data_IF_396202501099
#
_entry.id   IF_396202501099
#
_cell.length_a   1.000
_cell.length_b   1.000
_cell.length_c   1.000
_cell.angle_alpha   90.00
_cell.angle_beta   90.00
_cell.angle_gamma   90.00
#
_symmetry.space_group_name_H-M   'P 1'
#
loop_
_entity.id
_entity.type
_entity.pdbx_description
1 polymer ?
#
# COMPACT_ATOMS: atom_id res chain seq x y z
N UNK A 1 -7.88 -14.97 5.74
CA UNK A 1 -7.06 -14.02 6.66
C UNK A 1 -7.63 -12.93 7.11
N UNK A 2 -6.97 -12.49 8.44
CA UNK A 2 -7.51 -10.88 9.08
C UNK A 2 -6.60 -9.62 8.63
N UNK A 3 -6.57 -8.74 8.22
CA UNK A 3 -5.58 -8.03 7.99
C UNK A 3 -4.90 -7.56 8.89
N UNK A 4 -3.65 -6.99 8.85
CA UNK A 4 -2.45 -7.06 9.52
C UNK A 4 -2.58 -5.22 10.43
N UNK A 5 -3.67 -5.04 9.61
CA UNK A 5 -4.05 -3.58 10.01
C UNK A 5 -4.83 -3.82 11.08
N UNK A 6 -5.63 -4.73 11.45
CA UNK A 6 -7.25 -4.82 11.91
C UNK A 6 -6.52 -4.55 13.31
N UNK A 7 -5.75 -4.61 14.27
CA UNK A 7 -6.08 -4.33 15.47
C UNK A 7 -5.89 -2.75 15.82
N UNK A 8 -5.43 -2.28 14.74
CA UNK A 8 -5.58 -0.61 14.32
C UNK A 8 -6.90 0.18 13.61
N UNK A 9 -7.28 -0.65 12.70
CA UNK A 9 -7.88 -0.16 11.38
C UNK A 9 -9.27 -1.15 10.67
N UNK A 10 -10.16 -0.47 11.38
CA UNK A 10 -11.27 -1.53 10.86
C UNK A 10 -11.53 -1.16 9.04
N UNK A 11 -12.15 -2.44 8.78
CA UNK A 11 -12.26 -2.65 7.16
C UNK A 11 -13.72 -1.65 7.08
N UNK A 12 -14.38 -1.05 7.64
CA UNK A 12 -15.18 -0.03 7.81
C UNK A 12 -14.78 1.28 7.82
N UNK A 13 -13.81 1.48 8.74
CA UNK A 13 -13.36 2.66 8.59
C UNK A 13 -12.87 3.03 7.20
N UNK A 14 -11.49 1.92 6.64
CA UNK A 14 -10.99 2.23 5.33
C UNK A 14 -12.39 2.42 3.82
N UNK A 15 -12.77 1.62 4.00
CA UNK A 15 -14.52 1.96 2.98
C UNK A 15 -15.07 2.76 3.32
N UNK A 16 -15.16 3.60 4.18
CA UNK A 16 -15.61 5.08 4.31
C UNK A 16 -14.76 6.03 4.09
N UNK A 17 -13.62 5.71 4.30
CA UNK A 17 -12.55 6.87 3.73
C UNK A 17 -12.30 6.72 2.53
N UNK A 18 -11.98 5.49 1.93
CA UNK A 18 -11.43 5.78 0.48
C UNK A 18 -10.30 6.46 -0.21
N UNK A 19 -9.76 7.11 0.68
CA UNK A 19 -8.63 7.51 0.19
C UNK A 19 -7.07 7.47 -0.32
N UNK A 20 -6.83 6.02 0.20
CA UNK A 20 -5.75 5.82 -0.43
C UNK A 20 -5.86 4.69 -1.67
N UNK A 21 -7.61 4.54 -1.97
CA UNK A 21 -7.83 4.15 -3.46
C UNK A 21 -7.78 4.88 -4.40
N UNK A 22 -7.62 6.38 -4.32
CA UNK A 22 -7.50 7.43 -5.32
C UNK A 22 -5.87 7.91 -5.23
N UNK A 23 -6.00 8.56 -6.83
CA UNK A 23 -4.62 8.72 -7.56
C UNK A 23 -4.47 9.97 -8.04
N UNK A 24 -3.64 10.70 -8.10
CA UNK A 24 -3.29 11.70 -8.85
C UNK A 24 -2.32 11.09 -9.39
N UNK A 25 -1.83 12.09 -10.46
CA UNK A 25 -0.60 11.68 -11.45
C UNK A 25 0.63 11.51 -10.60
N UNK A 26 0.80 12.70 -10.04
CA UNK A 26 2.22 13.04 -9.48
C UNK A 26 2.13 11.65 -8.30
N UNK A 27 1.19 11.23 -7.88
CA UNK A 27 1.19 10.21 -6.78
C UNK A 27 1.06 8.86 -7.43
N UNK A 28 1.50 8.77 -8.57
CA UNK A 28 1.49 7.54 -9.43
C UNK A 28 2.36 6.75 -8.88
N UNK A 29 3.49 7.21 -7.86
CA UNK A 29 4.20 6.27 -7.00
C UNK A 29 3.69 5.50 -6.13
N UNK A 30 2.70 5.88 -5.49
CA UNK A 30 1.62 5.38 -4.28
C UNK A 30 0.63 4.37 -4.74
N UNK A 31 0.57 3.83 -5.80
CA UNK A 31 -0.24 2.90 -6.56
C UNK A 31 0.70 2.12 -6.22
N UNK A 32 -0.51 0.57 -5.80
CA UNK A 32 0.12 -0.42 -5.11
C UNK A 32 1.18 -1.28 -6.04
N UNK A 33 2.05 -2.16 -5.42
CA UNK A 33 2.41 -3.14 -6.52
C UNK A 33 1.99 -4.68 -6.03
N UNK A 34 1.84 -4.64 -7.46
CA UNK A 34 1.26 -6.36 -7.34
C UNK A 34 2.04 -7.42 -7.91
N UNK A 35 2.32 -8.09 -7.17
CA UNK A 35 3.36 -9.85 -7.51
C UNK A 35 2.64 -10.35 -8.82
N UNK A 36 3.18 -10.84 -9.86
CA UNK A 36 2.45 -11.95 -10.89
C UNK A 36 1.26 -12.72 -10.46
N UNK A 37 1.86 -13.34 -9.19
CA UNK A 37 0.92 -14.31 -8.84
C UNK A 37 -0.71 -13.84 -8.31
N UNK A 38 -0.43 -12.52 -7.76
CA UNK A 38 -1.39 -11.42 -6.97
C UNK A 38 -2.46 -10.87 -8.23
N UNK A 39 -1.77 -10.52 -9.39
CA UNK A 39 -2.20 -10.19 -10.36
C UNK A 39 -3.17 -10.53 -11.76
N UNK A 40 -2.14 -12.07 -11.53
CA UNK A 40 -2.98 -13.04 -12.19
C UNK A 40 -4.44 -14.00 -11.50
N UNK A 41 -4.35 -14.01 -9.74
CA UNK A 41 -5.68 -13.99 -8.52
C UNK A 41 -6.36 -13.38 -9.20
N UNK A 42 -6.56 -11.66 -9.34
CA UNK A 42 -7.17 -10.79 -9.22
C UNK A 42 -7.80 -11.10 -10.94
N UNK A 43 -7.26 -11.06 -11.58
CA UNK A 43 -7.38 -10.95 -13.00
C UNK A 43 -8.56 -12.50 -13.57
N UNK A 44 -7.73 -13.40 -12.52
CA UNK A 44 -9.50 -14.63 -12.84
C UNK A 44 -10.61 -14.29 -11.85
N UNK A 45 -10.51 -13.69 -11.34
CA UNK A 45 -11.64 -13.08 -10.31
C UNK A 45 -12.64 -12.16 -10.77
N UNK A 46 -11.53 -10.95 -11.19
CA UNK A 46 -12.45 -9.58 -11.26
C UNK A 46 -12.64 -9.27 -13.22
N UNK A 47 -12.06 -10.22 -13.67
CA UNK A 47 -11.45 -9.68 -15.41
C UNK A 47 -10.06 -8.84 -15.05
N UNK A 48 -9.49 -8.64 -16.59
CA UNK A 48 -8.36 -7.99 -16.87
C UNK A 48 -8.62 -6.88 -16.34
N UNK A 49 -7.40 -5.88 -15.82
CA UNK A 49 -7.57 -4.64 -15.24
C UNK A 49 -6.15 -3.50 -15.82
N UNK A 50 -5.93 -2.31 -15.37
CA UNK A 50 -4.83 -1.99 -16.10
C UNK A 50 -3.48 -1.81 -15.36
N UNK A 51 -2.73 -2.87 -15.55
CA UNK A 51 -1.09 -2.53 -14.95
C UNK A 51 -0.52 -2.49 -15.77
N UNK A 52 0.57 -1.88 -15.58
CA UNK A 52 2.08 -1.74 -16.30
C UNK A 52 3.28 -2.44 -15.46
N UNK A 53 3.88 -2.67 -16.08
CA UNK A 53 5.44 -3.77 -15.46
C UNK A 53 6.19 -2.30 -14.53
N UNK A 54 5.99 -2.33 -13.20
CA UNK A 54 7.24 -1.92 -11.95
C UNK A 54 8.32 -2.35 -11.97
N UNK A 55 8.66 -3.34 -11.90
CA UNK A 55 10.09 -4.35 -11.85
C UNK A 55 10.06 -5.45 -13.09
N UNK A 56 11.24 -6.50 -12.49
CA UNK A 56 11.24 -7.89 -13.28
C UNK A 56 9.95 -8.50 -13.24
N UNK A 57 9.85 -8.90 -12.27
CA UNK A 57 8.06 -9.60 -12.14
C UNK A 57 7.29 -9.29 -10.91
N UNK A 58 6.99 -7.78 -10.63
CA UNK A 58 6.57 -7.18 -10.62
C UNK A 58 5.47 -6.11 -10.94
N UNK A 59 3.87 -5.34 -10.97
CA UNK A 59 3.37 -4.84 -11.58
C UNK A 59 2.91 -3.62 -10.47
N UNK A 60 2.44 -2.68 -11.34
CA UNK A 60 1.31 -1.82 -10.83
C UNK A 60 0.23 -1.21 -11.59
N UNK A 61 -0.14 -0.25 -11.24
CA UNK A 61 -1.64 0.40 -11.79
C UNK A 61 -1.48 0.87 -12.82
N UNK A 62 -1.69 0.98 -14.27
CA UNK A 62 -1.56 2.20 -15.15
C UNK A 62 -3.02 2.91 -15.45
N UNK A 63 -3.14 3.63 -15.26
CA UNK A 63 -4.16 4.67 -14.64
C UNK A 63 -3.68 5.88 -15.74
N UNK A 64 -2.44 6.28 -16.60
CA UNK A 64 -2.20 6.88 -17.69
C UNK A 64 -3.40 7.54 -18.72
N UNK A 65 -3.73 6.48 -19.26
CA UNK A 65 -5.14 6.85 -20.03
C UNK A 65 -6.18 7.65 -19.04
N UNK A 66 -6.68 7.31 -18.28
CA UNK A 66 -7.03 8.30 -17.23
C UNK A 66 -6.74 9.37 -16.86
N UNK A 67 -5.51 9.69 -16.19
CA UNK A 67 -5.29 11.40 -16.30
C UNK A 67 -5.37 11.96 -17.42
N UNK A 68 -5.16 11.12 -18.67
CA UNK A 68 -4.94 12.13 -20.14
C UNK A 68 -6.45 12.53 -20.25
N UNK A 69 -7.44 11.72 -20.39
CA UNK A 69 -8.80 11.81 -20.21
C UNK A 69 -9.41 13.24 -19.47
N UNK A 70 -9.46 13.04 -18.05
CA UNK A 70 -9.79 13.82 -16.80
C UNK A 70 -8.94 15.04 -16.31
N UNK A 71 -7.66 14.96 -16.66
CA UNK A 71 -6.31 15.85 -16.36
C UNK A 71 -5.09 15.40 -15.64
N UNK A 72 -4.29 15.78 -15.11
CA UNK A 72 -3.49 15.40 -14.27
C UNK A 72 -2.98 15.62 -12.96
N UNK A 73 -4.22 16.80 -12.57
CA UNK A 73 -4.72 17.06 -10.95
C UNK A 73 -6.15 16.15 -10.37
N UNK A 74 -6.49 15.41 -11.42
CA UNK A 74 -8.01 14.83 -10.67
C UNK A 74 -7.18 13.57 -10.41
N UNK A 75 -8.02 13.38 -9.27
CA UNK A 75 -7.63 11.73 -9.11
C UNK A 75 -8.47 10.75 -9.73
N UNK A 76 -7.67 9.86 -10.13
CA UNK A 76 -8.01 8.41 -10.55
C UNK A 76 -8.49 7.33 -9.60
N UNK A 77 -9.80 6.85 -9.52
CA UNK A 77 -10.04 5.84 -8.61
C UNK A 77 -9.14 4.53 -8.86
N UNK A 78 -9.03 3.65 -7.74
CA UNK A 78 -8.79 2.44 -7.92
C UNK A 78 -9.49 1.77 -8.88
N UNK A 79 -9.26 0.84 -9.52
CA UNK A 79 -10.70 -0.16 -10.48
C UNK A 79 -11.35 -1.13 -9.66
N UNK A 80 -10.59 -1.34 -8.83
CA UNK A 80 -11.63 -2.09 -7.40
C UNK A 80 -12.17 -1.07 -6.55
N UNK A 81 -12.08 0.08 -5.92
CA UNK A 81 -12.90 0.69 -5.42
C UNK A 81 -14.53 0.59 -6.05
N UNK A 82 -14.86 0.30 -4.98
CA UNK A 82 -16.69 0.44 -5.03
C UNK A 82 -17.27 1.69 -4.43
N UNK A 83 -18.09 2.58 -4.99
CA UNK A 83 -18.55 3.69 -4.30
C UNK A 83 -19.26 3.46 -3.00
N UNK A 84 -20.00 2.35 -2.85
CA UNK A 84 -20.33 2.23 -1.19
C UNK A 84 -20.04 1.04 -0.37
N UNK A 85 -18.94 0.49 -1.25
CA UNK A 85 -18.47 -0.75 -0.22
C UNK A 85 -16.71 -0.50 0.39
N UNK A 86 -16.30 0.41 -0.69
CA UNK A 86 -14.92 0.43 -0.56
C UNK A 86 -14.11 -0.63 -1.58
N UNK A 87 -13.06 -1.25 -1.27
CA UNK A 87 -12.30 -2.18 -1.70
C UNK A 87 -13.21 -3.25 -2.16
N UNK A 88 -12.98 -3.90 -3.07
CA UNK A 88 -14.17 -5.06 -3.58
C UNK A 88 -13.11 -6.31 -3.31
N UNK A 89 -11.57 -6.14 -3.07
CA UNK A 89 -10.68 -7.11 -3.21
C UNK A 89 -11.01 -7.84 -2.19
N UNK A 90 -10.83 -9.28 -1.88
CA UNK A 90 -10.61 -9.55 -0.69
C UNK A 90 -9.10 -9.78 -0.30
N UNK A 91 -8.84 -10.01 1.25
CA UNK A 91 -7.85 -10.11 2.20
C UNK A 91 -7.16 -11.10 1.51
N UNK A 92 -7.34 -12.15 0.25
CA UNK A 92 -6.36 -12.52 -0.25
C UNK A 92 -5.80 -12.37 -1.48
N UNK A 93 -6.97 -11.63 -1.76
CA UNK A 93 -6.58 -11.01 -3.39
C UNK A 93 -5.71 -9.31 -3.38
N UNK A 94 -6.24 -8.76 -2.26
CA UNK A 94 -5.37 -7.24 -2.07
C UNK A 94 -3.92 -7.49 -2.00
N UNK A 95 -3.09 -6.76 -2.79
CA UNK A 95 -1.67 -6.94 -2.95
C UNK A 95 -1.37 -6.41 -1.51
N UNK A 96 0.00 -6.85 -1.17
CA UNK A 96 0.90 -6.50 0.24
C UNK A 96 0.53 -5.05 0.69
N UNK A 97 0.96 -4.28 -0.50
CA UNK A 97 1.28 -2.72 -0.27
C UNK A 97 -0.46 -2.06 0.38
N UNK A 98 -1.43 -2.80 -0.07
CA UNK A 98 -3.21 -2.78 0.33
C UNK A 98 -3.07 -3.51 1.89
N UNK A 99 -2.44 -3.84 2.15
CA UNK A 99 -2.42 -4.76 3.32
C UNK A 99 -2.27 -4.06 4.70
N UNK A 100 -1.07 -3.16 4.03
CA UNK A 100 -0.06 -2.45 5.28
C UNK A 100 -0.24 -1.23 4.97
N UNK A 101 -0.73 -0.22 3.81
CA UNK A 101 -1.01 0.92 4.08
C UNK A 101 -1.58 1.55 5.64
N UNK A 102 -1.21 2.59 6.03
CA UNK A 102 -0.14 3.54 5.52
C UNK A 102 1.26 3.29 5.83
N UNK A 103 1.70 1.88 6.24
CA UNK A 103 3.13 1.31 6.26
C UNK A 103 3.80 1.19 4.83
N UNK A 104 4.92 1.39 5.09
CA UNK A 104 6.06 1.45 3.71
C UNK A 104 7.16 1.58 4.23
N UNK A 105 7.49 0.03 3.53
CA UNK A 105 9.26 -0.14 3.58
C UNK A 105 9.80 0.77 2.57
N UNK A 106 11.37 1.04 3.25
CA UNK A 106 11.63 2.63 2.77
C UNK A 106 13.37 2.58 2.98
N UNK A 107 13.93 2.72 2.20
CA UNK A 107 15.85 3.07 1.92
C UNK A 107 15.85 4.68 3.34
N UNK A 108 16.55 4.20 4.10
CA UNK A 108 17.12 5.69 4.18
C UNK A 108 18.62 5.76 5.29
N UNK A 109 19.45 6.47 4.34
CA UNK A 109 20.90 6.12 5.28
C UNK A 109 21.56 4.88 5.09
N UNK A 110 21.21 4.13 4.40
CA UNK A 110 21.67 2.59 3.61
C UNK A 110 21.05 1.50 4.88
N UNK A 111 19.91 1.93 5.40
CA UNK A 111 19.44 1.17 6.40
C UNK A 111 17.87 0.88 5.55
N UNK A 112 17.04 -0.39 5.67
CA UNK A 112 15.68 -0.16 5.78
C UNK A 112 14.83 0.12 6.62
N UNK A 113 14.02 1.10 6.98
CA UNK A 113 13.38 1.55 7.64
C UNK A 113 11.09 1.42 7.34
N UNK A 114 10.61 0.90 8.43
CA UNK A 114 9.32 0.89 8.29
C UNK A 114 8.82 2.30 8.38
N UNK A 115 7.95 3.00 7.72
CA UNK A 115 7.84 4.47 8.37
C UNK A 115 6.40 4.36 8.03
N UNK A 116 6.20 5.75 8.50
CA UNK A 116 4.71 5.60 8.67
C UNK A 116 4.04 6.78 7.56
N UNK A 117 2.98 6.73 6.74
CA UNK A 117 2.74 7.70 5.66
C UNK A 117 1.93 8.87 6.58
N UNK A 118 1.91 9.97 6.62
CA UNK A 118 1.29 11.19 7.69
C UNK A 118 -0.11 11.15 6.95
N UNK A 119 -0.41 10.68 5.91
CA UNK A 119 -1.92 11.06 4.99
C UNK A 119 -3.47 10.33 5.13
N UNK A 120 -2.87 9.45 6.07
CA UNK A 120 -3.62 8.34 6.51
C UNK A 120 -4.97 8.77 7.67
N UNK A 121 -5.82 9.45 7.66
CA UNK A 121 -6.92 9.97 8.50
C UNK A 121 -7.15 9.18 9.43
N UNK A 122 -7.14 7.99 9.41
CA UNK A 122 -7.30 7.48 10.79
C UNK A 122 -6.15 6.64 11.33
N UNK A 123 -4.86 6.17 11.03
CA UNK A 123 -4.30 5.83 11.28
C UNK A 123 -3.73 6.89 12.40
N UNK A 124 -3.51 8.08 11.73
CA UNK A 124 -2.28 9.14 12.24
C UNK A 124 -3.82 10.11 12.99
N UNK A 125 -4.88 9.66 13.80
CA UNK A 125 -5.30 9.87 14.61
C UNK A 125 -4.96 9.23 16.21
N UNK A 126 -4.54 8.09 15.84
CA UNK A 126 -3.68 7.18 16.95
C UNK A 126 -2.59 8.20 17.35
N UNK A 127 -2.48 7.86 18.97
CA UNK A 127 -0.93 7.63 19.12
C UNK A 127 0.30 6.96 18.71
N UNK A 128 0.93 7.92 18.26
CA UNK A 128 2.33 6.70 17.13
C UNK A 128 2.69 5.87 18.05
N UNK A 129 3.36 5.66 19.37
CA UNK A 129 3.14 4.60 20.01
C UNK A 129 2.39 3.04 20.09
N UNK A 130 1.15 3.73 19.62
CA UNK A 130 -0.05 2.79 19.37
C UNK A 130 0.28 1.85 17.92
N UNK A 131 0.91 2.86 17.08
CA UNK A 131 1.05 2.02 15.88
C UNK A 131 2.66 1.50 15.78
N UNK A 132 3.52 2.21 16.42
CA UNK A 132 5.46 1.68 16.73
C UNK A 132 4.80 -0.28 17.56
N UNK A 133 3.87 -0.16 18.21
CA UNK A 133 3.78 -1.34 19.11
C UNK A 133 2.94 -2.48 17.86
N UNK A 134 2.32 -2.13 17.03
CA UNK A 134 1.78 -3.38 16.29
C UNK A 134 2.95 -2.91 15.21
N UNK A 135 4.14 -2.70 14.47
CA UNK A 135 5.13 -2.66 14.21
C UNK A 135 6.03 -3.87 14.99
N UNK A 136 6.62 -3.39 16.31
CA UNK A 136 7.66 -3.77 16.68
C UNK A 136 6.81 -5.13 17.46
N UNK A 137 6.03 -4.74 18.09
CA UNK A 137 5.65 -6.20 19.12
C UNK A 137 4.57 -6.92 18.60
N UNK A 138 3.48 -6.62 17.93
CA UNK A 138 2.94 -7.80 17.41
C UNK A 138 3.48 -8.26 16.15
N UNK A 139 4.25 -7.77 15.89
CA UNK A 139 5.25 -8.54 14.49
C UNK A 139 5.13 -8.38 13.42
N UNK A 140 4.19 -7.21 12.78
CA UNK A 140 3.90 -7.15 11.47
C UNK A 140 5.24 -6.20 10.79
N UNK A 141 5.77 -5.95 11.51
CA UNK A 141 7.06 -5.08 10.97
C UNK A 141 8.12 -5.96 10.87
N UNK A 142 8.23 -7.88 11.07
CA UNK A 142 8.92 -8.53 10.67
C UNK A 142 8.41 -9.24 9.58
N UNK A 143 7.06 -9.30 9.49
CA UNK A 143 6.00 -9.66 8.43
C UNK A 143 6.61 -8.59 6.95
N UNK A 144 6.39 -7.75 6.98
CA UNK A 144 6.56 -6.38 5.95
C UNK A 144 8.34 -6.82 5.75
N UNK A 145 9.13 -7.11 6.64
CA UNK A 145 10.61 -6.71 5.99
C UNK A 145 10.84 -8.15 5.05
N UNK A 146 9.96 -9.44 5.95
CA UNK A 146 9.85 -10.31 4.66
C UNK A 146 9.64 -10.76 3.62
N UNK A 147 8.52 -9.65 3.27
CA UNK A 147 7.98 -9.53 1.94
C UNK A 147 8.96 -8.12 1.38
N UNK A 148 9.59 -7.92 1.90
CA UNK A 148 10.66 -6.77 0.71
C UNK A 148 11.28 -7.25 0.34
N UNK A 149 12.10 -8.47 1.63
CA UNK A 149 12.84 -9.34 0.60
C UNK A 149 12.77 -10.06 -0.49
N UNK A 150 11.41 -10.79 -0.31
CA UNK A 150 10.88 -11.41 -1.97
C UNK A 150 10.36 -10.35 -2.60
N UNK A 151 10.26 -9.23 -2.07
CA UNK A 151 9.86 -8.19 -3.51
C UNK A 151 10.22 -7.09 -3.26
N UNK A 152 12.08 -6.65 -3.78
CA UNK A 152 12.35 -6.06 -3.53
C UNK A 152 11.71 -4.18 -3.95
N UNK A 153 11.33 -4.25 -5.26
CA UNK A 153 10.53 -3.49 -5.84
C UNK A 153 9.48 -2.25 -4.83
N UNK A 154 8.95 -3.21 -3.77
CA UNK A 154 8.40 -1.87 -2.55
C UNK A 154 9.10 -0.98 -2.12
N UNK A 155 10.49 -1.24 -1.64
CA UNK A 155 11.69 -0.33 -1.31
C UNK A 155 11.77 0.67 -2.00
N UNK A 156 10.77 1.77 -1.09
CA UNK A 156 11.00 2.98 -1.86
C UNK A 156 12.18 4.05 -1.39
N UNK A 157 12.31 4.92 -1.72
CA UNK A 157 13.32 6.10 -1.02
C UNK A 157 12.70 6.62 0.13
N UNK A 158 13.38 7.01 1.30
CA UNK A 158 12.47 7.33 2.38
C UNK A 158 11.92 8.98 1.92
N UNK A 159 11.36 9.19 2.52
CA UNK A 159 10.50 10.35 2.48
C UNK A 159 10.57 10.97 3.44
N UNK A 160 10.93 12.70 3.68
CA UNK A 160 11.11 13.16 4.52
C UNK A 160 10.26 13.87 5.13
N UNK A 161 10.09 13.70 7.06
CA UNK A 161 8.31 13.63 7.17
C UNK A 161 7.76 12.48 7.90
N UNK A 162 8.10 11.71 7.45
CA UNK A 162 7.73 9.92 7.57
C UNK A 162 8.29 9.96 8.81
N UNK A 163 7.49 9.57 9.71
CA UNK A 163 7.33 8.66 11.46
C UNK A 163 8.45 7.64 11.33
N UNK A 164 9.59 7.28 11.52
CA UNK A 164 9.73 5.86 11.65
C UNK A 164 9.36 5.33 12.78
N UNK A 165 9.20 3.86 12.19
CA UNK A 165 8.28 2.98 13.50
C UNK A 165 9.48 1.96 13.95
N UNK A 166 10.30 1.37 12.73
CA UNK A 166 11.06 0.21 13.14
C UNK A 166 12.53 -0.08 11.49
N UNK A 167 13.53 0.02 12.17
CA UNK A 167 14.83 -0.31 11.71
C UNK A 167 15.33 -1.39 11.33
N UNK A 168 15.85 -2.06 10.34
CA UNK A 168 16.55 -3.14 9.96
C UNK A 168 17.64 -2.57 8.90
N UNK A 169 18.92 -3.10 9.52
CA UNK A 169 20.27 -2.98 8.75
C UNK A 169 20.05 -4.08 7.46
N UNK A 170 20.69 -3.57 6.53
CA UNK A 170 21.17 -4.34 5.66
C UNK A 170 21.60 -5.91 5.53
N UNK A 171 21.41 -6.70 5.24
CA UNK A 171 22.01 -8.42 5.58
C UNK A 171 22.89 -8.57 4.69
#
# INVERSE_FOLDING_TARGET
MKSLLSPILSAEQCAACRFCCTFAAFEAWETPLFSKENAELISKAHGPFPVRKAGPDSFTLDLSSWWKEHGEKEYAPCPFLDSQRGCILSEEEKPFDCKIWPLRVMRKEGKFVIALTPTCREINKLPLDRVRHLVQNEGVGKIIFAEAEKMPDMIKEYHEGFPVLMEKEPE
#
